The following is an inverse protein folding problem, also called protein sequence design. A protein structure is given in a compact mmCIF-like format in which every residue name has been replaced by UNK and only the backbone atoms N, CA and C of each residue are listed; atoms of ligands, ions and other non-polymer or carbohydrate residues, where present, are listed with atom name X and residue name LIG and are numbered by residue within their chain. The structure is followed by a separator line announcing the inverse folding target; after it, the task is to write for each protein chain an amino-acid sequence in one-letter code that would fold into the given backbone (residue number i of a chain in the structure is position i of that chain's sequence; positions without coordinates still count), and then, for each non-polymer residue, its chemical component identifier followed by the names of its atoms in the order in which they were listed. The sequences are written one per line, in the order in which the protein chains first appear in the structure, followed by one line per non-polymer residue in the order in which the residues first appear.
data_IF_871321674150
#
_entry.id   IF_871321674150
#
_cell.length_a   1.000
_cell.length_b   1.000
_cell.length_c   1.000
_cell.angle_alpha   90.00
_cell.angle_beta   90.00
_cell.angle_gamma   90.00
#
_symmetry.space_group_name_H-M   'P 1'
#
loop_
_entity.id
_entity.type
_entity.pdbx_description
1 polymer ?
#
# COMPACT_ATOMS: atom_id res chain seq x y z
N UNK A 1 2.65 -26.32 -2.97
CA UNK A 1 1.62 -25.30 -2.43
C UNK A 1 1.67 -25.97 -1.23
N UNK A 2 1.80 -25.15 -0.14
CA UNK A 2 1.90 -25.67 1.26
C UNK A 2 0.18 -24.35 1.86
N UNK A 3 -0.23 -25.34 2.35
CA UNK A 3 -1.84 -24.97 3.67
C UNK A 3 -1.24 -24.05 4.91
N UNK A 4 -1.66 -22.78 4.60
CA UNK A 4 -1.11 -21.77 5.74
C UNK A 4 -2.29 -21.74 6.61
N UNK A 5 -2.15 -21.40 7.92
CA UNK A 5 -2.93 -21.08 9.04
C UNK A 5 -2.85 -19.88 9.38
N UNK A 6 -4.02 -18.91 9.84
CA UNK A 6 -3.76 -17.27 10.79
C UNK A 6 -4.84 -17.26 11.71
N UNK A 7 -3.94 -17.05 12.67
CA UNK A 7 -4.88 -16.90 13.58
C UNK A 7 -5.40 -15.37 13.70
N UNK A 8 -6.49 -14.93 13.40
CA UNK A 8 -6.58 -13.27 14.13
C UNK A 8 -7.60 -13.13 14.98
N UNK A 9 -7.21 -12.63 16.30
CA UNK A 9 -8.34 -13.15 17.60
C UNK A 9 -8.88 -14.30 17.73
N UNK A 10 -10.37 -13.87 17.83
CA UNK A 10 -10.94 -15.31 17.81
C UNK A 10 -11.02 -16.59 16.76
N UNK A 11 -11.11 -15.75 15.48
CA UNK A 11 -11.01 -16.51 14.03
C UNK A 11 -9.77 -17.35 13.69
N UNK A 12 -10.06 -18.75 13.36
CA UNK A 12 -9.46 -19.55 13.36
C UNK A 12 -9.37 -19.15 11.68
N UNK A 13 -8.23 -18.73 10.61
CA UNK A 13 -8.65 -18.57 8.86
C UNK A 13 -7.53 -19.92 8.24
N UNK A 14 -8.08 -20.51 7.68
CA UNK A 14 -7.07 -21.50 7.15
C UNK A 14 -7.19 -21.03 5.40
N UNK A 15 -5.76 -20.95 5.00
CA UNK A 15 -5.67 -20.62 3.37
C UNK A 15 -5.60 -21.29 3.22
N UNK A 16 -5.96 -22.39 1.76
CA UNK A 16 -5.71 -23.53 0.93
C UNK A 16 -5.61 -23.23 -0.81
N UNK A 17 -4.47 -23.34 -1.09
CA UNK A 17 -4.09 -23.10 -2.68
C UNK A 17 -5.43 -23.47 -3.20
N UNK A 18 -5.85 -23.02 -4.13
CA UNK A 18 -6.67 -23.20 -5.29
C UNK A 18 -6.22 -24.38 -6.97
N UNK A 19 -6.80 -25.02 -7.04
CA UNK A 19 -6.38 -25.57 -8.20
C UNK A 19 -5.80 -24.96 -9.71
N UNK A 20 -4.72 -25.26 -9.82
CA UNK A 20 -4.34 -24.82 -11.39
C UNK A 20 -4.44 -23.03 -11.16
N UNK A 21 -4.18 -22.45 -9.93
CA UNK A 21 -3.74 -21.04 -9.78
C UNK A 21 -2.48 -20.92 -8.64
N UNK A 22 -0.95 -20.26 -9.38
CA UNK A 22 -0.26 -20.10 -8.89
C UNK A 22 -0.28 -19.14 -7.76
N UNK A 23 -1.43 -18.11 -7.65
CA UNK A 23 -1.34 -17.17 -6.81
C UNK A 23 -2.46 -16.73 -5.91
N UNK A 24 -3.76 -17.91 -6.17
CA UNK A 24 -4.87 -17.86 -5.36
C UNK A 24 -5.58 -18.45 -4.48
N UNK A 25 -5.88 -18.30 -3.27
CA UNK A 25 -5.94 -19.04 -2.06
C UNK A 25 -7.56 -18.94 -1.69
N UNK A 26 -8.03 -20.37 -1.40
CA UNK A 26 -9.54 -20.09 -0.40
C UNK A 26 -9.07 -20.17 0.94
N UNK A 27 -9.71 -19.17 1.84
CA UNK A 27 -9.60 -18.75 2.83
C UNK A 27 -10.98 -19.43 3.45
N UNK A 28 -10.79 -20.16 4.23
CA UNK A 28 -12.35 -20.80 5.37
C UNK A 28 -11.94 -20.10 6.75
N UNK A 29 -13.00 -19.29 7.28
CA UNK A 29 -12.94 -19.00 8.71
C UNK A 29 -13.57 -20.08 9.42
N UNK A 30 -12.97 -19.95 10.66
CA UNK A 30 -13.47 -20.77 12.22
C UNK A 30 -14.00 -20.03 13.19
N UNK A 31 -14.83 -20.14 14.00
CA UNK A 31 -14.63 -19.46 15.24
C UNK A 31 -15.56 -20.84 16.31
N UNK A 32 -14.21 -21.40 17.22
CA UNK A 32 -14.37 -22.31 17.93
C UNK A 32 -14.75 -23.52 17.34
N UNK A 33 -13.84 -23.69 16.49
CA UNK A 33 -14.21 -24.90 15.53
C UNK A 33 -14.96 -24.71 14.54
N UNK A 34 -16.28 -23.86 14.47
CA UNK A 34 -17.09 -23.87 14.04
C UNK A 34 -16.98 -23.21 12.54
N UNK A 35 -17.43 -23.47 11.19
CA UNK A 35 -17.57 -23.06 10.48
C UNK A 35 -18.02 -21.79 9.83
N UNK A 36 -17.76 -20.09 9.83
CA UNK A 36 -18.37 -19.29 9.37
C UNK A 36 -18.86 -18.72 8.22
N UNK A 37 -17.50 -18.82 7.21
CA UNK A 37 -17.32 -18.56 6.09
C UNK A 37 -16.18 -18.91 5.13
N UNK A 38 -16.21 -18.80 4.01
CA UNK A 38 -15.09 -18.71 3.12
C UNK A 38 -15.53 -17.93 2.05
N UNK A 39 -13.91 -17.39 1.73
CA UNK A 39 -13.07 -16.83 1.15
C UNK A 39 -12.79 -16.88 -0.51
N UNK A 40 -12.74 -16.62 -1.52
CA UNK A 40 -11.57 -16.83 -2.13
C UNK A 40 -11.03 -15.67 -3.19
N UNK A 41 -9.29 -15.95 -3.05
CA UNK A 41 -9.16 -14.48 -3.38
C UNK A 41 -9.17 -14.66 -4.86
N UNK A 42 -9.84 -14.32 -5.96
CA UNK A 42 -10.05 -14.09 -7.28
C UNK A 42 -9.56 -12.47 -7.29
N UNK A 43 -8.27 -12.98 -8.58
CA UNK A 43 -8.27 -12.05 -9.34
C UNK A 43 -9.06 -11.08 -9.12
N UNK A 44 -9.38 -9.08 -9.17
CA UNK A 44 -9.97 -8.20 -9.44
C UNK A 44 -9.79 -7.93 -10.95
N UNK A 45 -11.02 -7.25 -11.89
CA UNK A 45 -10.37 -6.98 -13.07
C UNK A 45 -9.41 -5.95 -13.06
N UNK A 46 -9.01 -4.84 -11.80
CA UNK A 46 -7.66 -4.40 -11.74
C UNK A 46 -6.79 -5.13 -11.77
N UNK A 47 -6.33 -6.02 -10.76
CA UNK A 47 -5.32 -7.03 -11.18
C UNK A 47 -4.78 -7.51 -12.36
N UNK A 48 -5.93 -8.05 -13.24
CA UNK A 48 -5.63 -8.42 -14.84
C UNK A 48 -4.82 -7.10 -15.37
N UNK A 49 -5.98 -6.10 -15.42
CA UNK A 49 -5.49 -4.75 -16.35
C UNK A 49 -3.76 -4.71 -15.82
N UNK A 50 -3.44 -4.28 -14.40
CA UNK A 50 -2.20 -4.15 -13.91
C UNK A 50 -0.67 -5.23 -14.42
N UNK A 51 -1.56 -6.40 -14.90
CA UNK A 51 -0.56 -7.34 -15.39
C UNK A 51 -0.39 -7.21 -17.03
N UNK A 52 -1.48 -7.26 -17.08
CA UNK A 52 -1.42 -6.72 -19.09
C UNK A 52 -0.78 -5.71 -19.25
N UNK A 53 -1.12 -4.37 -18.63
CA UNK A 53 -0.85 -3.42 -19.09
C UNK A 53 -0.92 -2.28 -17.55
N UNK A 54 0.88 -2.62 -16.97
CA UNK A 54 1.13 -1.75 -15.65
C UNK A 54 1.10 -0.44 -15.95
N UNK A 55 0.63 0.10 -14.83
CA UNK A 55 0.42 1.46 -15.15
C UNK A 55 2.24 2.05 -15.11
N UNK A 56 2.57 3.10 -16.04
CA UNK A 56 3.62 3.94 -15.89
C UNK A 56 3.47 4.37 -14.99
N UNK A 57 4.81 3.39 -14.10
CA UNK A 57 5.39 4.06 -12.41
C UNK A 57 6.01 5.66 -12.84
N UNK A 58 5.23 6.67 -11.84
CA UNK A 58 5.71 7.85 -12.16
C UNK A 58 7.45 7.64 -11.87
N UNK A 59 8.58 8.85 -12.45
CA UNK A 59 9.44 8.22 -12.04
C UNK A 59 9.98 8.81 -10.31
N UNK A 60 10.98 8.37 -10.10
CA UNK A 60 11.54 7.93 -8.88
C UNK A 60 12.30 9.90 -8.39
N UNK A 61 11.30 11.04 -8.03
CA UNK A 61 11.96 11.80 -7.88
C UNK A 61 12.21 11.61 -6.11
N UNK A 62 13.87 11.83 -6.33
CA UNK A 62 14.46 11.22 -4.98
C UNK A 62 14.45 12.16 -4.03
N UNK A 63 14.04 13.67 -4.94
CA UNK A 63 14.00 14.58 -3.71
C UNK A 63 13.39 16.11 -4.18
N UNK A 64 11.65 15.99 -3.57
CA UNK A 64 11.18 17.34 -4.32
C UNK A 64 11.16 18.52 -2.28
N UNK A 65 12.20 19.38 -2.50
CA UNK A 65 12.78 20.34 -1.95
C UNK A 65 11.46 21.43 -2.02
N UNK A 66 10.03 21.54 -1.59
CA UNK A 66 9.06 21.83 -1.49
C UNK A 66 9.50 22.78 -0.49
N UNK A 67 9.55 24.35 -1.37
CA UNK A 67 9.65 25.70 -0.64
C UNK A 67 8.35 25.82 -0.16
N UNK A 68 8.99 25.90 1.34
CA UNK A 68 7.77 26.64 2.13
C UNK A 68 8.00 27.93 2.30
N UNK A 69 6.54 28.75 2.19
CA UNK A 69 6.50 30.23 2.07
C UNK A 69 7.53 30.72 3.63
N UNK A 70 7.82 31.57 3.77
CA UNK A 70 9.07 32.10 4.49
C UNK A 70 10.60 31.23 4.86
N UNK A 71 10.95 30.59 4.27
CA UNK A 71 12.32 30.11 3.89
C UNK A 71 12.77 30.68 3.11
N UNK A 72 13.68 31.68 2.98
CA UNK A 72 14.79 32.19 2.20
C UNK A 72 15.06 31.37 0.67
N UNK A 73 14.94 31.46 -0.44
CA UNK A 73 15.73 31.32 -1.89
C UNK A 73 17.31 30.70 -1.19
N UNK A 74 17.99 29.77 -1.27
CA UNK A 74 19.58 29.72 -1.60
C UNK A 74 19.76 30.58 -2.44
N UNK A 75 20.83 31.73 -2.04
CA UNK A 75 20.99 32.93 -2.51
C UNK A 75 20.17 33.88 -2.67
N UNK A 76 19.16 33.94 -1.30
CA UNK A 76 18.05 35.37 -1.15
C UNK A 76 19.21 36.20 -0.55
N UNK A 77 19.62 37.34 -0.96
CA UNK A 77 19.53 38.52 -0.31
C UNK A 77 19.20 38.03 1.10
N UNK A 78 19.91 38.12 2.11
CA UNK A 78 19.46 38.75 3.72
C UNK A 78 18.49 39.83 3.78
N UNK A 79 17.31 39.94 4.22
CA UNK A 79 16.58 41.10 4.24
C UNK A 79 17.48 42.09 5.22
N UNK A 80 17.72 43.29 4.32
CA UNK A 80 17.78 44.61 4.53
C UNK A 80 17.29 45.16 6.06
N UNK A 81 17.93 45.53 7.14
CA UNK A 81 17.87 45.72 7.85
C UNK A 81 17.17 46.88 8.10
N UNK A 82 15.78 47.21 7.71
CA UNK A 82 15.17 48.49 7.89
C UNK A 82 16.23 49.25 9.26
N UNK A 83 16.61 50.28 8.93
CA UNK A 83 17.15 51.25 9.55
C UNK A 83 15.77 52.06 9.93
N UNK A 84 15.50 51.95 11.66
CA UNK A 84 14.98 52.83 12.34
C UNK A 84 15.69 53.89 12.44
N UNK A 85 14.59 55.31 11.81
CA UNK A 85 15.26 56.70 11.67
C UNK A 85 13.95 57.39 11.97
N UNK A 86 13.66 58.11 13.16
CA UNK A 86 13.20 59.71 13.52
C UNK A 86 11.73 59.59 13.36
#
# INVERSE_FOLDING_TARGET
MERKRFMVGKYEVVAQPIPYSTHMLRYTVFVAGKRIGALASMPTESDCRFLESPPAVPPVKIFQVVYRPGRPKKGALPASRTEENS
#
